data_IF_327793937746
#
_entry.id   IF_327793937746
#
_cell.length_a   1.000
_cell.length_b   1.000
_cell.length_c   1.000
_cell.angle_alpha   90.00
_cell.angle_beta   90.00
_cell.angle_gamma   90.00
#
_symmetry.space_group_name_H-M   'P 1'
#
loop_
_entity.id
_entity.type
_entity.pdbx_description
1 polymer ?
#
# COMPACT_ATOMS: atom_id res chain seq x y z
N UNK A 1 -20.24 10.38 -8.86
CA UNK A 1 -20.05 9.65 -7.41
C UNK A 1 -19.16 8.00 -7.85
N UNK A 2 -20.05 7.41 -8.55
CA UNK A 2 -19.42 6.13 -8.56
C UNK A 2 -18.61 6.03 -9.24
N UNK A 3 -18.22 6.88 -10.23
CA UNK A 3 -16.94 7.19 -11.24
C UNK A 3 -15.72 7.09 -10.54
N UNK A 4 -16.07 7.61 -9.21
CA UNK A 4 -14.53 7.50 -8.32
C UNK A 4 -14.00 6.39 -7.13
N UNK A 5 -15.24 5.61 -7.78
CA UNK A 5 -15.17 4.61 -6.57
C UNK A 5 -13.54 3.33 -6.32
N UNK A 6 -13.12 3.35 -8.20
CA UNK A 6 -12.20 2.40 -8.84
C UNK A 6 -10.97 3.20 -7.79
N UNK A 7 -10.66 4.30 -8.27
CA UNK A 7 -9.32 5.64 -7.31
C UNK A 7 -9.93 5.30 -6.35
N UNK A 8 -10.82 5.45 -5.65
CA UNK A 8 -10.78 5.27 -4.45
C UNK A 8 -9.95 4.12 -3.80
N UNK A 9 -10.50 3.11 -4.10
CA UNK A 9 -10.21 1.71 -3.68
C UNK A 9 -9.14 1.25 -4.07
N UNK A 10 -8.18 1.55 -5.12
CA UNK A 10 -7.19 1.58 -5.19
C UNK A 10 -5.98 1.85 -4.40
N UNK A 11 -6.47 3.65 -3.83
CA UNK A 11 -6.17 4.35 -3.25
C UNK A 11 -5.95 3.85 -1.54
N UNK A 12 -7.32 3.21 -1.15
CA UNK A 12 -7.31 2.41 -0.36
C UNK A 12 -6.45 1.56 -0.10
N UNK A 13 -5.97 0.72 -0.85
CA UNK A 13 -5.72 -0.57 -1.19
C UNK A 13 -4.07 -0.45 -0.68
N UNK A 14 -3.57 0.81 -1.30
CA UNK A 14 -2.17 1.00 -1.57
C UNK A 14 -1.81 1.06 0.04
N UNK A 15 -2.87 2.34 0.73
CA UNK A 15 -2.51 2.75 2.28
C UNK A 15 -2.61 1.28 3.22
N UNK A 16 -3.64 0.04 3.11
CA UNK A 16 -3.65 -0.54 3.72
C UNK A 16 -2.38 -1.37 3.43
N UNK A 17 -1.68 -1.66 2.50
CA UNK A 17 -0.66 -2.52 2.10
C UNK A 17 0.52 -1.89 2.92
N UNK A 18 0.80 -0.27 2.87
CA UNK A 18 1.57 0.23 3.36
C UNK A 18 1.54 0.25 4.78
N UNK A 19 0.38 0.45 5.67
CA UNK A 19 0.06 0.29 6.94
C UNK A 19 0.90 -1.36 7.50
N UNK A 20 0.32 -2.05 6.35
CA UNK A 20 0.39 -3.44 7.19
C UNK A 20 1.93 -3.99 6.80
N UNK A 21 2.52 -3.31 5.86
CA UNK A 21 4.14 -3.24 5.63
C UNK A 21 4.79 -2.68 7.32
N UNK A 22 4.31 -1.47 7.55
CA UNK A 22 4.67 -0.66 8.78
C UNK A 22 4.61 -1.47 10.00
N UNK A 23 3.44 -2.27 10.32
CA UNK A 23 3.31 -2.59 11.58
C UNK A 23 3.86 -4.49 11.96
N UNK A 24 4.34 -4.44 10.38
CA UNK A 24 4.43 -5.89 10.57
C UNK A 24 5.80 -6.03 10.77
N UNK A 25 6.98 -4.43 10.21
CA UNK A 25 8.11 -4.76 9.95
C UNK A 25 8.34 -3.84 11.86
N UNK A 26 7.46 -3.61 12.15
CA UNK A 26 7.81 -2.39 13.72
C UNK A 26 8.27 -1.22 13.34
N UNK A 27 8.13 -0.99 12.35
CA UNK A 27 8.56 1.23 12.07
C UNK A 27 7.25 2.03 12.18
N UNK A 28 7.90 2.96 12.63
CA UNK A 28 7.63 4.10 12.31
C UNK A 28 7.25 4.85 11.12
N UNK A 29 6.26 5.86 11.36
CA UNK A 29 5.90 6.18 10.01
C UNK A 29 7.16 6.97 9.40
N UNK A 30 7.52 7.48 10.06
CA UNK A 30 9.45 8.05 9.26
C UNK A 30 10.15 7.29 8.95
N UNK A 31 10.27 5.89 9.76
CA UNK A 31 11.48 4.67 9.16
C UNK A 31 10.44 4.20 8.01
N UNK A 32 9.16 4.31 7.35
CA UNK A 32 8.55 3.32 6.87
C UNK A 32 9.05 4.69 5.40
N UNK A 33 8.80 6.15 5.36
CA UNK A 33 8.96 6.86 4.81
C UNK A 33 10.56 7.04 3.99
N UNK A 34 11.33 6.88 5.21
CA UNK A 34 12.71 6.56 4.84
C UNK A 34 13.12 5.15 3.74
N UNK A 35 12.42 4.03 4.31
CA UNK A 35 12.80 2.96 3.84
C UNK A 35 12.27 3.00 2.12
N UNK A 36 11.32 3.64 2.09
CA UNK A 36 10.60 3.87 0.82
C UNK A 36 11.15 4.63 -0.23
N UNK A 37 12.38 5.53 0.44
CA UNK A 37 13.06 6.62 -0.82
C UNK A 37 14.50 5.46 -0.77
N UNK A 38 14.91 4.47 -0.21
CA UNK A 38 15.63 3.77 0.02
C UNK A 38 15.85 2.79 -0.82
N UNK A 39 14.85 2.09 -0.84
CA UNK A 39 14.85 0.74 -1.33
C UNK A 39 13.48 0.79 -2.03
N UNK A 40 13.62 1.04 -3.51
CA UNK A 40 13.00 0.65 -4.22
C UNK A 40 12.05 -0.97 -4.17
N UNK A 41 12.91 -1.78 -3.94
CA UNK A 41 12.51 -3.34 -3.51
C UNK A 41 11.02 -3.21 -2.64
N UNK A 42 11.37 -1.92 -1.46
CA UNK A 42 10.10 -2.00 -1.06
C UNK A 42 9.05 -1.38 -0.89
N UNK A 43 9.22 -0.30 -2.17
CA UNK A 43 8.10 0.18 -2.78
C UNK A 43 7.48 -0.90 -3.62
N UNK A 44 8.17 -1.58 -4.26
CA UNK A 44 7.39 -2.62 -5.06
C UNK A 44 6.94 -3.77 -4.34
N UNK A 45 7.41 -4.11 -3.55
CA UNK A 45 6.49 -5.17 -2.11
C UNK A 45 5.07 -4.41 -1.81
N UNK A 46 5.38 -3.11 -1.84
CA UNK A 46 4.29 -2.72 -0.64
C UNK A 46 3.11 -2.27 -2.30
N UNK A 47 3.56 -1.95 -3.33
CA UNK A 47 2.55 -1.77 -4.40
C UNK A 47 2.09 -2.89 -5.19
N UNK A 48 3.06 -4.12 -4.57
CA UNK A 48 2.63 -5.68 -5.45
C UNK A 48 1.30 -5.95 -4.70
N UNK A 49 1.65 -6.04 -3.42
CA UNK A 49 0.25 -5.92 -2.05
C UNK A 49 -0.73 -5.44 -2.20
N UNK A 50 -0.74 -4.15 -2.56
CA UNK A 50 -1.70 -3.62 -2.91
C UNK A 50 -2.66 -4.23 -3.88
N UNK A 51 -2.01 -4.31 -5.18
CA UNK A 51 -2.38 -4.50 -6.04
C UNK A 51 -3.34 -6.08 -5.81
N UNK A 52 -2.75 -6.84 -4.75
CA UNK A 52 -3.43 -8.15 -4.41
C UNK A 52 -4.67 -7.66 -3.77
N UNK A 53 -4.54 -6.74 -2.73
CA UNK A 53 -5.78 -6.55 -2.11
C UNK A 53 -6.60 -5.95 -3.08
N UNK A 54 -6.04 -5.02 -3.64
CA UNK A 54 -7.46 -4.51 -5.13
C UNK A 54 -8.39 -5.51 -5.77
N UNK A 55 -7.54 -6.62 -6.43
CA UNK A 55 -8.20 -7.63 -7.02
C UNK A 55 -8.84 -8.53 -6.09
N UNK A 56 -8.76 -8.57 -4.79
CA UNK A 56 -9.31 -9.34 -4.05
C UNK A 56 -10.88 -8.81 -3.75
N UNK A 57 -10.46 -7.36 -3.44
CA UNK A 57 -12.07 -6.76 -3.18
C UNK A 57 -12.65 -6.55 -4.96
N UNK A 58 -12.19 -6.39 -5.85
CA UNK A 58 -12.90 -6.36 -7.23
C UNK A 58 -13.80 -7.74 -7.58
N UNK A 59 -13.50 -8.89 -7.12
CA UNK A 59 -13.73 -9.76 -7.40
C UNK A 59 -15.01 -9.74 -6.68
#
# INVERSE_FOLDING_TARGET
MSSLHHENILEDCFEVSMESFRVNNKLTQEQLDELISFSKGTYDAICSNAYKIFQDRCQ
#
